data_IF_403957095947
#
_entry.id   IF_403957095947
#
_cell.length_a   1.000
_cell.length_b   1.000
_cell.length_c   1.000
_cell.angle_alpha   90.00
_cell.angle_beta   90.00
_cell.angle_gamma   90.00
#
_symmetry.space_group_name_H-M   'P 1'
#
loop_
_entity.id
_entity.type
_entity.pdbx_description
1 polymer ?
#
# COMPACT_ATOMS: atom_id res chain seq x y z
N UNK A 1 -5.73 -31.25 0.15
CA UNK A 1 -5.14 -30.39 0.77
C UNK A 1 -4.51 -29.03 -0.28
N UNK A 2 -5.28 -28.13 -0.55
CA UNK A 2 -5.12 -26.80 -1.18
C UNK A 2 -4.00 -25.95 -0.85
N UNK A 3 -2.94 -26.20 -2.01
CA UNK A 3 -1.63 -25.28 -1.67
C UNK A 3 -1.89 -24.38 -3.39
N UNK A 4 -1.88 -23.13 -2.42
CA UNK A 4 -1.89 -21.89 -4.18
C UNK A 4 -1.56 -20.73 -3.39
N UNK A 5 -1.50 -20.00 -4.30
CA UNK A 5 -1.14 -18.12 -4.21
C UNK A 5 -2.91 -17.87 -5.02
N UNK A 6 -3.67 -16.82 -3.99
CA UNK A 6 -4.51 -16.51 -4.37
C UNK A 6 -4.30 -14.51 -4.70
N UNK A 7 -5.09 -14.32 -5.33
CA UNK A 7 -5.02 -12.58 -5.41
C UNK A 7 -6.68 -12.18 -4.91
N UNK A 8 -6.68 -11.20 -4.01
CA UNK A 8 -7.78 -10.48 -3.33
C UNK A 8 -8.07 -8.84 -3.28
N UNK A 9 -9.16 -8.96 -3.77
CA UNK A 9 -9.45 -7.50 -3.65
C UNK A 9 -9.37 -6.90 -2.53
N UNK A 10 -8.71 -6.11 -1.98
CA UNK A 10 -8.78 -6.02 -0.83
C UNK A 10 -9.16 -4.72 -0.46
N UNK A 11 -10.51 -4.54 0.38
CA UNK A 11 -11.00 -3.17 0.66
C UNK A 11 -10.71 -2.35 1.37
N UNK A 12 -11.18 -0.57 0.85
CA UNK A 12 -10.88 0.27 2.29
C UNK A 12 -10.87 0.05 2.96
N UNK A 13 -10.48 0.84 4.45
CA UNK A 13 -10.56 0.83 5.67
C UNK A 13 -10.34 -0.80 6.95
N UNK A 14 -9.94 -1.44 5.87
CA UNK A 14 -9.16 -2.76 6.37
C UNK A 14 -8.26 -2.68 6.22
N UNK A 15 -7.14 -3.29 7.33
CA UNK A 15 -5.53 -3.79 7.20
C UNK A 15 -5.56 -5.03 6.45
N UNK A 16 -4.43 -5.25 6.49
CA UNK A 16 -4.20 -6.66 5.66
C UNK A 16 -3.90 -7.76 6.20
N UNK A 17 -3.49 -7.56 7.81
CA UNK A 17 -3.75 -8.33 8.66
C UNK A 17 -5.13 -8.79 9.19
N UNK A 18 -5.72 -8.07 9.31
CA UNK A 18 -7.46 -8.25 9.93
C UNK A 18 -7.95 -9.05 8.58
N UNK A 19 -8.10 -8.64 7.53
CA UNK A 19 -8.66 -9.13 6.19
C UNK A 19 -8.23 -10.46 6.35
N UNK A 20 -6.72 -10.86 6.10
CA UNK A 20 -6.56 -12.41 6.74
C UNK A 20 -6.78 -12.84 7.88
N UNK A 21 -6.86 -12.53 8.92
CA UNK A 21 -7.37 -13.15 9.97
C UNK A 21 -9.25 -13.08 10.18
N UNK A 22 -10.02 -12.44 9.01
CA UNK A 22 -11.19 -12.67 8.93
C UNK A 22 -11.31 -14.08 8.19
N UNK A 23 -10.52 -14.07 6.94
CA UNK A 23 -10.33 -15.16 6.02
C UNK A 23 -10.24 -16.38 6.83
N UNK A 24 -8.90 -16.59 7.51
CA UNK A 24 -8.62 -17.78 8.34
C UNK A 24 -9.87 -18.47 9.22
N UNK A 25 -10.48 -17.27 9.59
CA UNK A 25 -11.81 -17.63 10.44
C UNK A 25 -12.82 -18.67 9.35
N UNK A 26 -13.02 -18.19 8.47
CA UNK A 26 -13.86 -18.29 7.69
C UNK A 26 -13.55 -20.40 7.03
N UNK A 27 -11.81 -20.23 6.80
CA UNK A 27 -11.35 -21.44 6.68
C UNK A 27 -10.28 -22.01 7.21
N UNK A 28 -10.97 -22.11 8.17
CA UNK A 28 -9.87 -23.03 9.82
C UNK A 28 -8.96 -23.78 9.55
N UNK A 29 -9.19 -24.47 8.66
CA UNK A 29 -8.17 -26.06 7.63
C UNK A 29 -7.25 -25.23 6.97
N UNK A 30 -7.23 -24.16 6.51
CA UNK A 30 -5.97 -23.59 5.52
C UNK A 30 -5.15 -22.40 6.30
N UNK A 31 -3.60 -22.30 6.17
CA UNK A 31 -2.78 -21.82 6.44
C UNK A 31 -2.40 -20.83 5.48
N UNK A 32 -3.18 -19.27 6.34
CA UNK A 32 -3.33 -18.28 4.99
C UNK A 32 -2.03 -17.54 5.54
N UNK A 33 -1.24 -16.53 4.37
CA UNK A 33 -0.06 -15.63 4.86
C UNK A 33 -0.46 -14.89 3.50
N UNK A 34 -0.30 -13.29 3.76
CA UNK A 34 0.04 -12.37 2.57
C UNK A 34 1.30 -12.14 2.14
N UNK A 35 1.87 -11.75 1.09
CA UNK A 35 2.68 -11.26 0.26
C UNK A 35 2.78 -10.17 -0.02
N UNK A 36 3.40 -9.02 1.29
CA UNK A 36 3.20 -7.72 0.99
C UNK A 36 2.44 -7.25 1.38
N UNK A 37 2.38 -6.04 2.05
CA UNK A 37 1.04 -5.39 3.68
C UNK A 37 0.28 -4.12 2.31
N UNK A 38 -0.67 -4.52 2.25
CA UNK A 38 -1.64 -2.92 2.12
C UNK A 38 -2.27 -2.05 3.15
N UNK A 39 -1.52 -0.62 3.32
CA UNK A 39 -1.89 -0.06 4.01
C UNK A 39 -3.94 0.27 4.35
N UNK A 40 -4.30 0.43 5.44
CA UNK A 40 -5.77 0.32 5.33
C UNK A 40 -6.30 1.19 4.59
N UNK A 41 -5.53 2.13 4.09
CA UNK A 41 -6.49 3.36 3.07
C UNK A 41 -6.48 2.77 2.13
N UNK A 42 -5.55 1.75 1.95
CA UNK A 42 -5.29 1.71 0.29
C UNK A 42 -6.16 0.32 -0.29
N UNK A 43 -6.61 0.37 -1.60
CA UNK A 43 -7.24 -0.86 -1.63
C UNK A 43 -6.63 -1.23 -3.08
N UNK A 44 -7.00 -2.92 -3.61
CA UNK A 44 -6.37 -3.77 -4.47
C UNK A 44 -5.77 -4.99 -4.33
N UNK A 45 -5.03 -5.44 -5.13
CA UNK A 45 -4.82 -6.87 -5.27
C UNK A 45 -4.25 -6.79 -4.11
N UNK A 46 -4.05 -7.83 -3.17
CA UNK A 46 -3.49 -8.21 -2.13
C UNK A 46 -3.01 -9.63 -2.46
N UNK A 47 -1.83 -10.53 -1.92
CA UNK A 47 -1.35 -11.48 -2.16
C UNK A 47 -1.35 -12.25 -1.45
N UNK A 48 -2.21 -13.30 -1.71
CA UNK A 48 -1.92 -14.31 -0.39
C UNK A 48 -2.20 -15.87 -1.04
N UNK A 49 -0.70 -16.09 -0.23
CA UNK A 49 -0.25 -17.82 0.07
C UNK A 49 -1.05 -18.74 1.04
N UNK A 50 -1.36 -19.94 0.28
CA UNK A 50 -2.16 -20.88 1.29
C UNK A 50 -1.33 -22.13 1.40
N UNK A 51 -1.20 -22.96 2.63
CA UNK A 51 -0.42 -23.85 2.93
C UNK A 51 1.37 -23.81 2.98
N UNK A 52 1.57 -25.04 2.05
CA UNK A 52 2.80 -24.70 1.72
C UNK A 52 3.65 -23.67 1.12
N UNK A 53 2.67 -22.70 0.20
CA UNK A 53 2.54 -21.63 -0.34
C UNK A 53 3.38 -20.80 0.06
N UNK A 54 3.05 -21.01 1.56
CA UNK A 54 3.09 -19.47 2.72
C UNK A 54 5.07 -19.02 2.47
N UNK A 55 5.74 -20.52 2.71
CA UNK A 55 6.88 -20.76 2.61
C UNK A 55 7.51 -19.98 1.57
N UNK A 56 6.80 -19.62 0.64
CA UNK A 56 7.08 -18.15 -0.68
C UNK A 56 6.68 -17.24 -0.78
N UNK A 57 6.29 -16.84 0.42
CA UNK A 57 5.49 -15.44 0.32
C UNK A 57 7.08 -14.34 0.64
N UNK A 58 8.05 -14.62 0.84
CA UNK A 58 9.35 -13.31 1.01
C UNK A 58 9.73 -13.19 -0.44
N UNK A 59 9.53 -14.85 -1.47
CA UNK A 59 9.84 -14.33 -2.89
C UNK A 59 8.92 -13.61 -3.63
N UNK A 60 7.54 -13.79 -3.35
CA UNK A 60 6.91 -12.96 -3.59
C UNK A 60 6.38 -12.00 -3.76
N UNK A 61 7.05 -11.65 -2.21
CA UNK A 61 6.84 -10.19 -1.70
C UNK A 61 8.05 -9.28 -2.14
N UNK A 62 8.78 -9.59 -2.96
CA UNK A 62 9.75 -9.12 -3.46
C UNK A 62 9.51 -8.57 -5.34
N UNK A 63 8.63 -8.98 -5.37
CA UNK A 63 8.05 -8.69 -7.41
C UNK A 63 8.03 -7.12 -6.96
N UNK A 64 7.80 -6.68 -8.29
CA UNK A 64 7.19 -5.13 -9.07
C UNK A 64 6.03 -5.55 -8.53
N UNK A 65 5.58 -3.99 -8.38
CA UNK A 65 3.77 -3.51 -8.01
C UNK A 65 4.02 -2.19 -8.34
N UNK A 66 2.73 -1.95 -8.94
CA UNK A 66 2.39 -0.76 -9.19
C UNK A 66 1.17 -0.16 -8.83
N UNK A 67 1.27 1.02 -8.42
CA UNK A 67 0.25 1.83 -7.27
C UNK A 67 -0.32 2.90 -7.75
N UNK A 68 -1.41 3.27 -7.96
CA UNK A 68 -2.31 4.50 -8.28
C UNK A 68 -2.24 5.25 -7.21
N UNK A 69 -2.02 6.73 -6.79
CA UNK A 69 -2.26 7.28 -5.55
C UNK A 69 -2.39 8.58 -6.20
N UNK A 70 -3.48 9.39 -5.44
CA UNK A 70 -3.82 10.53 -5.24
C UNK A 70 -3.09 11.33 -4.31
N UNK A 71 -2.43 12.63 -4.76
CA UNK A 71 -2.01 13.37 -3.52
C UNK A 71 -2.36 14.98 -3.77
N UNK A 72 -3.09 15.47 -2.36
CA UNK A 72 -3.78 16.56 -2.21
C UNK A 72 -2.45 17.74 -1.71
N UNK A 73 -2.61 18.58 -2.48
CA UNK A 73 -1.48 19.80 -1.87
C UNK A 73 -2.15 20.82 -0.57
N UNK A 74 -1.29 21.58 -0.38
CA UNK A 74 -1.74 22.54 1.13
C UNK A 74 -1.86 21.77 2.40
N UNK A 75 -1.75 20.44 2.28
CA UNK A 75 -2.26 19.84 4.02
C UNK A 75 -1.19 18.69 4.14
N UNK A 76 -0.22 18.87 5.28
CA UNK A 76 1.00 17.79 5.87
C UNK A 76 0.25 17.47 7.09
N UNK A 77 0.05 16.32 6.86
CA UNK A 77 0.06 15.20 7.98
C UNK A 77 0.96 14.64 8.97
N UNK A 78 0.92 13.92 9.81
CA UNK A 78 1.61 13.70 10.65
C UNK A 78 2.76 12.15 10.05
N UNK A 79 1.64 11.29 9.41
CA UNK A 79 1.93 10.29 9.55
C UNK A 79 2.28 10.06 7.62
N UNK A 80 2.52 11.54 6.53
CA UNK A 80 2.46 11.59 5.28
C UNK A 80 1.67 11.30 4.34
N UNK A 81 0.26 10.97 5.02
CA UNK A 81 -0.76 10.11 4.19
C UNK A 81 -2.39 10.94 4.51
N UNK A 82 -3.01 10.35 4.66
CA UNK A 82 -4.81 11.05 4.49
C UNK A 82 -4.98 9.97 5.96
N UNK A 83 -4.08 9.30 6.89
CA UNK A 83 -4.76 8.82 8.08
C UNK A 83 -4.05 9.32 9.28
N UNK A 84 -3.07 10.05 9.03
CA UNK A 84 -2.88 11.39 9.82
C UNK A 84 -3.48 12.85 10.26
N UNK A 85 -3.18 12.94 11.17
CA UNK A 85 -3.76 14.69 11.67
C UNK A 85 -2.97 15.12 11.61
N UNK A 86 -3.76 16.72 10.80
CA UNK A 86 -3.26 17.73 9.58
C UNK A 86 -2.16 18.60 11.30
N UNK A 87 -0.82 18.33 10.61
CA UNK A 87 0.16 19.17 10.84
C UNK A 87 0.12 20.18 10.84
N UNK A 88 0.17 20.55 9.45
CA UNK A 88 0.35 22.01 8.47
C UNK A 88 -0.60 22.22 7.65
N UNK A 89 -0.97 23.43 7.07
CA UNK A 89 -1.91 23.70 6.33
C UNK A 89 -1.40 25.07 5.05
N UNK A 90 -1.19 24.92 4.15
CA UNK A 90 -1.12 26.18 3.20
C UNK A 90 -1.96 25.93 2.29
N UNK A 91 -2.43 27.35 1.72
CA UNK A 91 -3.02 27.69 0.75
C UNK A 91 -2.62 27.20 -0.28
N UNK A 92 -3.46 26.35 -1.61
CA UNK A 92 -2.68 26.30 -2.46
C UNK A 92 -3.74 26.37 -3.74
N UNK A 93 -3.00 26.73 -4.70
CA UNK A 93 -3.64 27.33 -5.97
C UNK A 93 -2.99 26.54 -7.04
N UNK A 94 -3.85 25.88 -8.00
CA UNK A 94 -3.09 24.82 -9.45
C UNK A 94 -2.63 26.14 -10.19
N UNK A 95 -3.21 27.34 -10.06
CA UNK A 95 -2.40 28.31 -10.89
C UNK A 95 -1.18 28.86 -10.63
N UNK A 96 -0.49 28.43 -9.34
CA UNK A 96 1.02 28.49 -9.11
C UNK A 96 1.86 27.37 -9.60
N UNK A 97 1.23 26.53 -10.40
CA UNK A 97 2.07 25.54 -11.13
C UNK A 97 1.28 24.92 -12.47
N UNK A 98 2.26 24.89 -13.14
CA UNK A 98 2.40 24.10 -14.08
C UNK A 98 2.34 22.54 -14.48
N UNK A 99 1.52 21.66 -15.75
CA UNK A 99 1.72 20.45 -15.57
C UNK A 99 3.49 20.20 -15.63
N UNK A 100 3.69 20.99 -15.93
CA UNK A 100 5.64 20.64 -16.17
C UNK A 100 6.29 20.71 -15.03
N UNK A 101 6.13 21.56 -14.41
CA UNK A 101 6.71 21.64 -12.84
C UNK A 101 6.80 20.31 -11.71
N UNK A 102 5.01 19.87 -12.07
CA UNK A 102 4.72 18.58 -11.14
C UNK A 102 5.62 17.44 -11.85
N UNK A 103 5.64 17.02 -13.19
CA UNK A 103 6.36 16.32 -13.88
C UNK A 103 8.11 16.47 -13.66
N UNK A 104 8.43 17.24 -13.68
CA UNK A 104 9.98 17.32 -13.61
C UNK A 104 10.32 17.35 -11.70
N UNK A 105 9.38 17.25 -10.71
CA UNK A 105 9.61 17.45 -9.52
C UNK A 105 9.20 15.67 -9.32
N UNK A 106 8.06 15.11 -10.04
CA UNK A 106 8.17 13.87 -10.09
C UNK A 106 9.21 13.04 -10.55
N UNK A 107 9.69 13.31 -11.70
CA UNK A 107 11.22 12.81 -12.10
C UNK A 107 12.37 12.66 -11.47
N UNK A 108 12.23 14.06 -10.14
CA UNK A 108 13.07 13.49 -9.18
C UNK A 108 13.19 12.63 -8.23
N UNK A 109 12.19 11.74 -8.24
CA UNK A 109 11.67 10.16 -7.59
C UNK A 109 11.67 9.08 -8.11
N UNK A 110 12.25 9.23 -9.75
CA UNK A 110 12.80 7.99 -10.20
C UNK A 110 13.90 7.28 -9.76
N UNK A 111 14.20 5.93 -10.00
CA UNK A 111 15.21 5.02 -9.43
C UNK A 111 15.85 5.28 -8.07
N UNK A 112 16.66 5.01 -7.79
CA UNK A 112 16.85 4.43 -6.54
C UNK A 112 17.28 5.77 -5.70
N UNK A 113 16.65 6.12 -4.80
CA UNK A 113 16.67 7.19 -4.08
C UNK A 113 16.70 6.92 -2.46
N UNK A 114 16.99 7.73 -1.23
CA UNK A 114 17.98 7.29 0.22
C UNK A 114 16.34 7.94 0.61
N UNK A 115 15.45 7.12 1.29
CA UNK A 115 14.28 7.74 1.96
C UNK A 115 14.74 7.33 3.59
N UNK A 116 13.97 8.51 4.20
CA UNK A 116 13.91 8.42 5.88
C UNK A 116 13.09 8.27 5.92
N UNK A 117 12.33 7.06 6.71
CA UNK A 117 11.10 6.96 7.11
C UNK A 117 10.86 7.44 8.12
N UNK A 118 9.69 8.36 8.21
CA UNK A 118 9.23 8.81 9.05
C UNK A 118 9.11 8.22 10.72
N UNK A 119 9.07 8.66 11.79
CA UNK A 119 9.98 8.71 12.89
C UNK A 119 8.70 7.62 13.79
#
# INVERSE_FOLDING_TARGET
MINGVLQIDKPKAESSASYIRRLSKLEPELKIGHCGTLDPMATGILVVCLNQMTRFASYLSSSEKTYQACIYFGKKTSTGDSEGEIIDSKEFSFLDFSSKDVENTIQKFLGKSKQKPPA
#
